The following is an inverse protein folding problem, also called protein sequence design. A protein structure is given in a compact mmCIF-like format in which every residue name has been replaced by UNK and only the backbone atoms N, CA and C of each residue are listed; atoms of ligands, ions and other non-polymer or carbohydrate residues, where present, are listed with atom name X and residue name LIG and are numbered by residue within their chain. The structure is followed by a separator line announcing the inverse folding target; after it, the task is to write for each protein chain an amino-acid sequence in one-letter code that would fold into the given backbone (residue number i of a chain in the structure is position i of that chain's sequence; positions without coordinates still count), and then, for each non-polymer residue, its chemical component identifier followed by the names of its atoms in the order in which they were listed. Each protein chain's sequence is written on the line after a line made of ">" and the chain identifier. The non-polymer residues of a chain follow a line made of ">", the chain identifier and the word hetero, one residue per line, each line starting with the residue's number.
data_IF_706948735333
#
_entry.id   IF_706948735333
#
_cell.length_a   1.000
_cell.length_b   1.000
_cell.length_c   1.000
_cell.angle_alpha   90.00
_cell.angle_beta   90.00
_cell.angle_gamma   90.00
#
_symmetry.space_group_name_H-M   'P 1'
#
loop_
_entity.id
_entity.type
_entity.pdbx_description
1 polymer ?
#
# COMPACT_ATOMS: atom_id res chain seq x y z
N UNK A 1 -25.65 -29.64 19.28
CA UNK A 1 -23.84 -29.83 18.90
C UNK A 1 -23.48 -28.88 19.76
N UNK A 2 -23.20 -28.89 20.91
CA UNK A 2 -22.41 -29.96 21.84
C UNK A 2 -21.45 -30.10 22.33
N UNK A 3 -20.66 -29.07 22.80
CA UNK A 3 -19.67 -28.90 23.56
C UNK A 3 -18.29 -30.40 23.41
N UNK A 4 -17.71 -30.35 22.24
CA UNK A 4 -16.23 -30.26 22.22
C UNK A 4 -15.28 -29.29 22.70
N UNK A 5 -14.90 -28.78 23.66
CA UNK A 5 -14.45 -27.78 24.46
C UNK A 5 -13.05 -28.57 23.80
N UNK A 6 -12.37 -28.04 23.13
CA UNK A 6 -10.62 -28.13 22.80
C UNK A 6 -10.25 -28.08 24.13
N UNK A 7 -9.39 -29.08 25.03
CA UNK A 7 -8.60 -29.16 25.88
C UNK A 7 -8.24 -27.96 26.10
N UNK A 8 -8.12 -27.33 27.21
CA UNK A 8 -6.96 -26.16 27.59
C UNK A 8 -5.75 -26.45 27.70
N UNK A 9 -5.12 -27.39 27.54
CA UNK A 9 -3.68 -28.26 26.88
C UNK A 9 -3.48 -27.93 25.05
N UNK A 10 -4.47 -27.60 24.73
CA UNK A 10 -4.37 -27.09 23.13
C UNK A 10 -4.15 -25.99 22.85
N UNK A 11 -4.41 -25.18 23.68
CA UNK A 11 -4.04 -23.35 23.65
C UNK A 11 -2.80 -22.87 24.43
N UNK A 12 -1.95 -22.56 23.47
CA UNK A 12 -0.25 -21.75 23.58
C UNK A 12 -0.78 -20.16 23.55
N UNK A 13 -0.66 -20.06 24.76
CA UNK A 13 -0.63 -18.63 25.41
C UNK A 13 1.01 -17.69 25.02
N UNK A 14 0.20 -16.86 23.74
CA UNK A 14 1.32 -16.26 23.04
C UNK A 14 1.55 -14.79 24.43
N UNK A 15 2.94 -14.94 24.75
CA UNK A 15 3.37 -13.88 26.01
C UNK A 15 3.57 -12.80 25.00
N UNK A 16 3.57 -11.51 25.37
CA UNK A 16 4.03 -10.25 24.99
C UNK A 16 5.23 -10.34 24.67
N UNK A 17 6.08 -9.80 23.61
CA UNK A 17 7.43 -9.66 23.50
C UNK A 17 8.05 -8.84 24.46
N UNK A 18 9.13 -9.16 25.23
CA UNK A 18 10.31 -8.90 26.37
C UNK A 18 11.04 -7.88 25.88
N UNK A 19 11.57 -6.95 26.94
CA UNK A 19 12.37 -5.66 25.90
C UNK A 19 13.88 -6.36 25.17
N UNK A 20 14.26 -7.76 26.12
CA UNK A 20 15.23 -8.92 25.33
C UNK A 20 15.10 -9.05 23.87
N UNK A 21 13.78 -9.87 23.58
CA UNK A 21 13.57 -10.11 22.51
C UNK A 21 13.05 -9.34 21.38
N UNK A 22 12.19 -7.68 21.96
CA UNK A 22 12.38 -7.03 20.98
C UNK A 22 13.84 -6.45 21.21
N UNK A 23 15.01 -5.71 21.05
CA UNK A 23 16.26 -5.61 21.41
C UNK A 23 16.79 -7.16 19.81
N UNK A 24 16.82 -8.13 20.30
CA UNK A 24 17.35 -8.86 19.65
C UNK A 24 16.80 -9.64 17.77
N UNK A 25 15.42 -9.11 18.34
CA UNK A 25 14.91 -9.21 16.99
C UNK A 25 15.09 -7.87 15.76
N UNK A 26 15.40 -7.10 16.32
CA UNK A 26 15.86 -5.53 15.26
C UNK A 26 17.36 -5.50 15.40
N UNK A 27 17.99 -6.20 16.25
CA UNK A 27 19.59 -6.58 15.80
C UNK A 27 19.35 -7.61 14.84
N UNK A 28 18.79 -8.58 15.08
CA UNK A 28 18.93 -9.75 14.09
C UNK A 28 18.76 -9.12 12.90
N UNK A 29 17.05 -9.14 12.70
CA UNK A 29 16.50 -7.89 10.97
C UNK A 29 18.33 -7.12 10.61
N UNK A 30 18.20 -5.86 11.46
CA UNK A 30 19.78 -4.89 11.17
C UNK A 30 20.45 -5.56 10.46
N UNK A 31 21.10 -6.65 11.16
CA UNK A 31 22.46 -7.54 10.68
C UNK A 31 22.17 -8.38 9.10
N UNK A 32 20.81 -9.04 9.46
CA UNK A 32 20.54 -9.53 7.93
C UNK A 32 20.47 -8.45 6.79
N UNK A 33 20.21 -6.98 7.22
CA UNK A 33 20.26 -6.23 5.90
C UNK A 33 21.42 -5.46 5.99
N UNK A 34 22.74 -5.85 6.71
CA UNK A 34 23.77 -5.22 7.06
C UNK A 34 23.96 -3.96 7.11
N UNK A 35 22.87 -3.52 8.14
CA UNK A 35 23.06 -2.08 8.64
C UNK A 35 22.83 -1.57 10.33
N UNK A 36 23.74 -0.47 10.41
CA UNK A 36 23.29 -0.42 11.97
C UNK A 36 23.19 0.57 12.32
N UNK A 37 21.85 1.10 13.14
CA UNK A 37 21.56 2.52 13.88
C UNK A 37 22.70 3.29 14.66
N UNK A 38 22.50 4.27 14.81
CA UNK A 38 23.43 5.41 16.10
C UNK A 38 22.24 4.84 17.33
N UNK A 39 22.82 4.87 18.47
CA UNK A 39 22.78 4.46 19.57
C UNK A 39 20.80 5.41 19.65
N UNK A 40 20.96 6.61 19.59
CA UNK A 40 19.79 7.71 19.52
C UNK A 40 19.07 6.83 18.90
N UNK A 41 19.10 6.70 17.73
CA UNK A 41 18.02 5.79 17.29
C UNK A 41 17.37 4.48 17.52
N UNK A 42 18.61 3.42 17.72
CA UNK A 42 18.06 2.60 18.36
C UNK A 42 16.83 2.59 19.31
N UNK A 43 17.82 3.74 20.29
CA UNK A 43 16.40 3.96 21.66
C UNK A 43 15.43 4.32 21.29
N UNK A 44 14.74 5.07 20.50
CA UNK A 44 14.21 6.35 19.67
C UNK A 44 13.16 4.73 19.00
N UNK A 45 13.39 3.74 18.41
CA UNK A 45 12.48 2.80 17.81
C UNK A 45 12.19 1.81 19.04
N UNK A 46 13.39 1.06 19.46
CA UNK A 46 12.98 0.14 20.90
C UNK A 46 11.72 0.74 21.75
N UNK A 47 11.83 2.15 21.99
CA UNK A 47 10.44 2.76 23.20
C UNK A 47 9.32 2.49 22.12
N UNK A 48 9.71 3.48 20.86
CA UNK A 48 7.87 2.84 19.91
C UNK A 48 7.37 1.72 19.86
N UNK A 49 8.16 1.00 19.93
CA UNK A 49 8.10 -0.80 19.64
C UNK A 49 7.74 -1.23 21.24
N UNK A 50 7.90 -0.12 22.06
CA UNK A 50 7.55 -0.90 23.30
C UNK A 50 5.95 -0.36 23.84
N UNK A 51 5.27 0.27 23.01
CA UNK A 51 4.50 1.23 23.37
C UNK A 51 2.99 0.19 22.08
N UNK A 52 3.60 -0.52 21.29
CA UNK A 52 2.97 -1.47 21.02
C UNK A 52 4.02 -3.04 19.91
N UNK A 53 3.84 -3.91 20.77
CA UNK A 53 4.87 -5.30 20.35
C UNK A 53 4.07 -6.03 19.37
N UNK A 54 3.42 -5.41 18.65
CA UNK A 54 3.05 -6.07 17.30
C UNK A 54 4.35 -6.79 16.61
N UNK A 55 4.19 -7.83 15.73
CA UNK A 55 5.06 -8.01 14.70
C UNK A 55 5.25 -7.03 13.39
N UNK A 56 3.85 -7.06 13.02
CA UNK A 56 3.82 -6.28 11.96
C UNK A 56 4.18 -5.26 12.03
N UNK A 57 4.06 -4.28 13.40
CA UNK A 57 4.77 -2.66 13.39
C UNK A 57 5.77 -2.78 13.79
N UNK A 58 6.64 -4.37 14.25
CA UNK A 58 7.89 -3.93 14.34
C UNK A 58 8.55 -4.25 13.12
N UNK A 59 8.06 -4.97 11.88
CA UNK A 59 8.90 -4.81 10.99
C UNK A 59 9.07 -3.17 9.93
N UNK A 60 7.42 -3.18 10.04
CA UNK A 60 6.86 -1.85 9.34
C UNK A 60 7.75 -0.78 9.93
N UNK A 61 8.31 -0.43 11.10
CA UNK A 61 9.07 0.56 11.93
C UNK A 61 10.49 0.10 11.40
N UNK A 62 11.12 -1.15 11.28
CA UNK A 62 11.99 -1.49 11.12
C UNK A 62 12.64 -0.87 9.34
N UNK A 63 11.56 -1.34 8.37
CA UNK A 63 11.65 -0.54 7.14
C UNK A 63 11.69 0.84 6.68
N UNK A 64 11.16 1.51 7.87
CA UNK A 64 11.64 2.71 7.90
C UNK A 64 12.89 3.45 8.49
N UNK A 65 13.27 2.42 9.61
CA UNK A 65 14.62 2.64 9.98
C UNK A 65 15.73 2.22 9.50
N UNK A 66 15.86 1.84 8.03
CA UNK A 66 16.26 0.90 7.09
C UNK A 66 16.86 1.99 6.43
N UNK A 67 15.80 3.20 5.82
CA UNK A 67 15.83 4.29 5.10
C UNK A 67 16.59 5.06 5.83
N UNK A 68 16.85 5.59 6.85
CA UNK A 68 17.02 6.68 7.72
C UNK A 68 18.58 6.86 7.36
N UNK A 69 19.36 8.17 7.22
CA UNK A 69 20.64 8.44 7.41
C UNK A 69 21.06 8.30 8.52
N UNK A 70 22.60 8.30 9.02
CA UNK A 70 22.77 8.30 10.57
C UNK A 70 23.04 10.10 10.82
N UNK A 71 22.62 10.40 10.11
CA UNK A 71 22.70 12.36 10.36
C UNK A 71 21.28 12.73 10.66
N UNK A 72 20.35 11.82 10.45
CA UNK A 72 18.86 12.19 10.61
C UNK A 72 18.64 11.81 12.23
N UNK A 73 18.44 13.21 13.12
CA UNK A 73 17.88 13.09 14.24
C UNK A 73 16.35 12.27 14.16
N UNK A 74 16.15 11.44 14.88
CA UNK A 74 15.14 10.66 15.48
C UNK A 74 14.49 10.91 16.87
N UNK A 75 13.49 11.27 16.96
CA UNK A 75 12.70 11.71 17.93
C UNK A 75 11.40 10.63 18.17
N UNK A 76 11.09 10.17 19.40
CA UNK A 76 10.46 9.12 19.77
C UNK A 76 9.10 10.04 19.61
N UNK A 77 8.12 9.47 19.14
CA UNK A 77 7.06 10.24 19.34
C UNK A 77 6.33 11.85 18.44
N UNK A 78 7.67 11.79 18.00
CA UNK A 78 7.35 13.64 16.80
C UNK A 78 7.61 12.86 15.55
N UNK A 79 8.24 11.97 15.75
CA UNK A 79 9.34 11.20 14.28
C UNK A 79 8.59 10.44 13.67
N UNK A 80 8.11 9.14 14.77
CA UNK A 80 7.98 7.99 14.54
C UNK A 80 6.37 7.50 14.96
N UNK A 81 5.41 6.93 13.63
CA UNK A 81 4.02 6.89 14.44
C UNK A 81 4.03 5.94 15.35
N UNK A 82 2.54 6.38 15.74
CA UNK A 82 1.43 6.06 17.60
C UNK A 82 1.16 4.98 17.14
N UNK A 83 0.66 4.51 15.80
CA UNK A 83 0.69 3.15 15.15
C UNK A 83 0.58 2.83 13.90
N UNK A 84 0.02 1.38 13.79
CA UNK A 84 0.10 0.74 12.42
C UNK A 84 -0.89 1.84 11.65
N UNK A 85 -1.81 2.27 12.05
CA UNK A 85 -3.09 3.00 11.14
C UNK A 85 -2.36 4.63 10.84
N UNK A 86 -1.59 4.93 11.64
CA UNK A 86 -0.60 6.49 11.46
C UNK A 86 0.18 6.26 10.45
N UNK A 87 1.31 4.93 10.72
CA UNK A 87 2.50 4.27 9.73
C UNK A 87 1.93 4.29 8.09
N UNK A 88 0.99 3.80 8.17
CA UNK A 88 0.01 3.41 6.60
C UNK A 88 -0.25 4.77 6.12
N UNK A 89 -1.02 5.08 7.06
CA UNK A 89 -1.74 6.45 6.21
C UNK A 89 -0.81 7.64 6.02
N UNK A 90 0.44 7.93 6.64
CA UNK A 90 2.02 8.41 6.51
C UNK A 90 2.53 8.24 4.73
N UNK A 91 2.50 6.86 4.91
CA UNK A 91 2.91 6.10 3.47
C UNK A 91 1.78 6.53 2.37
N UNK A 92 0.59 6.62 3.00
CA UNK A 92 -0.56 6.81 1.97
C UNK A 92 -0.31 8.18 1.31
N UNK A 93 -0.16 8.90 2.32
CA UNK A 93 0.21 10.57 2.31
C UNK A 93 1.17 11.14 1.50
N UNK A 94 2.51 10.37 1.53
CA UNK A 94 3.27 10.30 0.56
C UNK A 94 3.33 10.34 -0.70
N UNK A 95 2.72 9.20 -0.99
CA UNK A 95 2.32 8.64 -2.59
C UNK A 95 1.39 9.84 -3.06
N UNK A 96 0.43 10.36 -2.49
CA UNK A 96 -0.51 11.50 -3.10
C UNK A 96 0.61 12.74 -2.83
N UNK A 97 1.45 13.24 -2.48
CA UNK A 97 2.13 14.40 -2.30
C UNK A 97 3.24 14.02 -3.47
N UNK A 98 3.14 13.14 -4.36
CA UNK A 98 4.05 12.88 -5.22
C UNK A 98 3.15 12.89 -6.28
N UNK A 99 2.28 12.07 -6.69
CA UNK A 99 1.23 11.44 -7.92
C UNK A 99 0.32 12.32 -7.86
N UNK A 100 -0.40 13.28 -6.62
CA UNK A 100 -1.58 13.75 -6.61
C UNK A 100 -2.47 12.64 -5.71
N UNK A 101 -3.60 13.11 -5.62
CA UNK A 101 -4.65 12.63 -4.21
C UNK A 101 -5.56 11.70 -5.87
N UNK A 102 -6.13 12.26 -6.72
CA UNK A 102 -6.89 11.54 -7.98
C UNK A 102 -5.94 10.39 -8.03
N UNK A 103 -5.17 10.37 -8.89
CA UNK A 103 -4.23 8.89 -8.91
C UNK A 103 -3.72 8.07 -8.03
N UNK A 104 -3.44 8.71 -6.37
CA UNK A 104 -3.26 7.64 -5.88
C UNK A 104 -4.70 6.96 -5.58
N UNK A 105 -5.69 7.33 -5.08
CA UNK A 105 -7.18 7.04 -4.78
C UNK A 105 -7.68 6.20 -5.80
N UNK A 106 -7.35 6.62 -7.12
CA UNK A 106 -7.88 5.72 -8.09
C UNK A 106 -7.38 4.45 -7.78
N UNK A 107 -6.33 4.21 -8.37
CA UNK A 107 -5.19 3.83 -8.25
C UNK A 107 -5.49 2.33 -6.89
N UNK A 108 -5.43 3.38 -5.58
CA UNK A 108 -5.51 2.26 -4.63
C UNK A 108 -6.78 1.58 -4.19
N UNK A 109 -7.74 2.70 -4.70
CA UNK A 109 -9.34 2.19 -4.37
C UNK A 109 -9.65 0.78 -5.37
N UNK A 110 -8.86 0.77 -6.59
CA UNK A 110 -9.22 -0.41 -6.99
C UNK A 110 -8.49 -1.67 -6.63
N UNK A 111 -7.83 -1.73 -5.93
CA UNK A 111 -6.55 -2.66 -5.44
C UNK A 111 -7.72 -3.02 -3.85
N UNK A 112 -8.54 -2.07 -3.25
CA UNK A 112 -9.37 -2.25 -2.53
C UNK A 112 -10.87 -2.54 -2.58
N UNK A 113 -10.88 -2.82 -3.81
CA UNK A 113 -12.28 -3.31 -4.12
C UNK A 113 -12.12 -4.52 -5.40
N UNK A 114 -11.26 -4.95 -5.85
CA UNK A 114 -10.57 -6.48 -5.80
C UNK A 114 -10.38 -7.13 -5.08
N UNK A 115 -11.61 -8.64 -4.92
CA UNK A 115 -11.45 -9.35 -3.98
C UNK A 115 -9.78 -10.00 -3.59
N UNK A 116 -9.20 -10.54 -4.80
CA UNK A 116 -8.02 -11.19 -4.45
C UNK A 116 -7.00 -10.54 -4.84
N UNK A 117 -6.71 -8.79 -5.34
CA UNK A 117 -6.09 -8.50 -5.85
C UNK A 117 -5.75 -8.16 -7.44
N UNK A 118 -5.19 -7.96 -8.24
CA UNK A 118 -5.02 -7.43 -9.20
C UNK A 118 -3.67 -7.47 -9.99
N UNK A 119 -3.38 -8.29 -11.17
CA UNK A 119 -2.76 -8.72 -11.56
C UNK A 119 -2.16 -6.34 -12.31
N UNK A 120 -0.50 -6.73 -11.92
CA UNK A 120 0.36 -5.29 -12.73
C UNK A 120 -0.46 -4.86 -13.96
N UNK A 121 -1.07 -5.97 -15.06
CA UNK A 121 -1.74 -5.41 -15.92
C UNK A 121 -2.92 -5.07 -15.74
N UNK A 122 -3.66 -6.02 -15.47
CA UNK A 122 -5.20 -5.49 -15.14
C UNK A 122 -5.49 -4.20 -14.26
N UNK A 123 -4.22 -3.94 -13.35
CA UNK A 123 -4.44 -2.75 -12.70
C UNK A 123 -3.80 -1.16 -13.65
N UNK A 124 -2.82 -1.57 -14.46
CA UNK A 124 -2.51 -0.84 -15.94
C UNK A 124 -3.88 -0.51 -16.85
N UNK A 125 -3.98 -1.54 -17.11
CA UNK A 125 -5.67 -1.46 -17.63
C UNK A 125 -6.64 -0.91 -17.28
N UNK A 126 -6.98 -0.56 -16.24
CA UNK A 126 -7.85 0.40 -15.18
C UNK A 126 -7.66 1.46 -15.35
N UNK A 127 -5.98 1.86 -15.14
CA UNK A 127 -5.55 2.89 -14.53
C UNK A 127 -5.92 3.53 -16.17
N UNK A 128 -5.71 3.07 -17.16
CA UNK A 128 -5.61 3.47 -18.49
C UNK A 128 -7.02 3.67 -19.36
N UNK A 129 -7.94 2.78 -18.48
CA UNK A 129 -9.28 3.57 -18.92
C UNK A 129 -10.09 4.60 -18.35
N UNK A 130 -9.79 4.68 -17.21
CA UNK A 130 -9.48 6.31 -16.11
C UNK A 130 -9.46 8.20 -16.72
N UNK A 131 -10.18 8.10 -17.31
CA UNK A 131 -9.87 9.66 -17.91
C UNK A 131 -9.27 10.68 -16.81
N UNK A 132 -9.90 10.67 -15.94
CA UNK A 132 -9.80 11.39 -14.87
C UNK A 132 -7.91 11.29 -14.13
N UNK A 133 -7.41 10.29 -14.26
CA UNK A 133 -5.74 9.74 -13.93
C UNK A 133 -5.38 10.22 -15.06
N UNK A 134 -6.22 9.72 -16.38
CA UNK A 134 -4.73 9.79 -17.55
C UNK A 134 -4.67 11.25 -17.76
N UNK A 135 -5.91 12.44 -17.51
CA UNK A 135 -5.95 13.81 -17.70
C UNK A 135 -5.34 14.31 -16.97
N UNK A 136 -4.42 13.95 -15.67
CA UNK A 136 -3.70 14.17 -14.50
C UNK A 136 -2.19 13.51 -14.96
N UNK A 137 -2.02 12.63 -15.14
CA UNK A 137 -0.29 11.74 -15.43
C UNK A 137 -0.12 11.99 -16.64
N UNK A 138 -0.74 12.10 -17.86
CA UNK A 138 -0.25 12.44 -19.41
C UNK A 138 -0.67 13.88 -19.93
N UNK A 139 0.32 14.10 -20.79
CA UNK A 139 0.42 15.32 -21.45
C UNK A 139 -0.16 15.56 -22.66
N UNK A 140 -0.91 16.94 -22.98
CA UNK A 140 -1.70 17.17 -24.05
C UNK A 140 -1.24 16.14 -25.40
N UNK A 141 0.05 16.08 -25.60
CA UNK A 141 0.67 15.45 -27.04
C UNK A 141 0.65 14.00 -26.50
N UNK A 142 0.73 12.85 -25.78
CA UNK A 142 0.40 12.05 -25.41
C UNK A 142 -1.06 11.39 -24.98
N UNK A 143 -2.00 12.80 -24.67
CA UNK A 143 -3.50 12.03 -25.06
C UNK A 143 -3.81 12.32 -26.44
N UNK A 144 -2.56 12.99 -27.58
CA UNK A 144 -3.15 12.70 -28.98
C UNK A 144 -2.57 11.67 -29.38
N UNK A 145 -1.91 10.72 -28.87
CA UNK A 145 -1.82 9.26 -29.33
C UNK A 145 -2.76 8.82 -29.41
N UNK A 146 -2.74 7.85 -30.79
CA UNK A 146 -3.74 7.24 -30.86
C UNK A 146 -3.83 5.85 -29.82
N UNK A 147 -3.16 5.34 -29.19
CA UNK A 147 -3.18 4.02 -28.21
C UNK A 147 -2.57 4.71 -27.08
N UNK A 148 -3.38 5.33 -25.47
CA UNK A 148 -3.23 5.59 -24.35
C UNK A 148 -3.17 4.81 -23.48
N UNK A 149 -2.10 4.55 -22.61
CA UNK A 149 -1.36 3.89 -21.59
C UNK A 149 -1.17 4.72 -20.12
N UNK A 150 -1.97 4.46 -18.84
CA UNK A 150 -1.21 4.69 -18.05
C UNK A 150 0.74 4.20 -17.77
N UNK A 151 1.31 5.31 -17.40
CA UNK A 151 3.03 4.95 -17.14
C UNK A 151 3.22 3.83 -16.25
N UNK A 152 3.59 2.87 -16.60
CA UNK A 152 3.92 1.91 -16.35
C UNK A 152 4.97 2.23 -14.58
N UNK A 153 6.14 3.22 -14.96
CA UNK A 153 6.90 3.69 -14.04
C UNK A 153 6.77 4.57 -13.18
N UNK A 154 5.45 5.32 -13.11
CA UNK A 154 4.52 5.35 -12.38
C UNK A 154 4.32 4.50 -11.10
N UNK A 155 3.32 3.38 -11.54
CA UNK A 155 3.26 2.29 -11.02
C UNK A 155 4.57 1.81 -10.05
N UNK A 156 5.14 1.11 -10.67
CA UNK A 156 6.34 0.73 -9.85
C UNK A 156 7.32 1.39 -8.84
N UNK A 157 7.58 3.14 -9.25
CA UNK A 157 7.40 3.48 -7.85
C UNK A 157 6.23 3.13 -6.84
N UNK A 158 5.30 3.86 -7.28
CA UNK A 158 3.83 3.56 -5.93
C UNK A 158 4.40 2.41 -5.28
N UNK A 159 4.44 1.31 -6.15
CA UNK A 159 4.51 -0.26 -5.61
C UNK A 159 6.05 -0.31 -4.40
N UNK A 160 7.10 0.50 -4.83
CA UNK A 160 7.71 0.80 -3.96
C UNK A 160 7.96 1.31 -3.00
N UNK A 161 7.60 2.70 -3.08
CA UNK A 161 6.90 3.66 -1.84
C UNK A 161 6.02 3.23 -0.48
N UNK A 162 5.59 1.93 -1.50
CA UNK A 162 4.39 1.28 -0.17
C UNK A 162 4.97 0.42 -0.02
N UNK A 163 6.28 0.01 -0.37
CA UNK A 163 7.01 -1.67 0.25
C UNK A 163 5.87 -2.57 0.70
N UNK A 164 6.16 -3.19 1.93
CA UNK A 164 5.46 -4.37 2.39
C UNK A 164 4.07 -3.98 2.74
N UNK A 165 3.51 -2.94 2.41
CA UNK A 165 2.19 -2.70 2.42
C UNK A 165 1.47 -3.21 1.52
N UNK A 166 2.20 -3.67 0.72
CA UNK A 166 1.23 -4.48 -0.94
C UNK A 166 2.61 -5.98 -0.63
N UNK A 167 1.78 -6.88 -1.10
CA UNK A 167 2.52 -8.19 -1.41
C UNK A 167 1.87 -8.70 -3.20
N UNK A 168 2.78 -9.39 -3.48
CA UNK A 168 2.61 -10.28 -4.44
C UNK A 168 2.45 -11.73 -4.08
N UNK A 169 1.19 -12.23 -4.85
CA UNK A 169 0.47 -13.47 -4.46
C UNK A 169 0.20 -14.30 -5.76
N UNK A 170 0.90 -15.66 -5.97
CA UNK A 170 0.49 -16.22 -7.09
C UNK A 170 -0.81 -17.05 -6.97
N UNK A 171 -1.61 -16.98 -7.85
CA UNK A 171 -3.12 -17.55 -7.74
C UNK A 171 -3.63 -18.28 -9.41
N UNK A 172 -3.34 -19.20 -9.47
CA UNK A 172 -3.73 -20.17 -10.68
C UNK A 172 -2.80 -19.35 -11.94
N UNK A 173 -1.50 -19.50 -11.49
CA UNK A 173 -0.41 -19.11 -12.53
C UNK A 173 -0.22 -17.99 -12.86
N UNK A 174 -1.15 -17.20 -12.29
CA UNK A 174 -1.47 -15.61 -12.21
C UNK A 174 -0.27 -14.73 -11.25
N UNK A 175 0.27 -14.06 -11.56
CA UNK A 175 0.70 -12.82 -9.94
C UNK A 175 -0.01 -11.99 -10.10
N UNK A 176 -0.68 -11.95 -8.88
CA UNK A 176 -1.69 -10.66 -8.29
C UNK A 176 -1.11 -9.56 -6.92
N UNK A 177 -1.14 -8.61 -7.56
CA UNK A 177 -0.94 -7.60 -6.37
C UNK A 177 -2.14 -7.79 -4.99
N UNK A 178 -1.87 -7.55 -4.02
CA UNK A 178 -3.20 -7.39 -2.91
C UNK A 178 -2.16 -6.54 -2.05
N UNK A 179 -2.86 -6.40 -0.74
CA UNK A 179 -3.15 -5.80 0.97
C UNK A 179 -1.99 -6.99 1.03
N UNK A 180 -0.63 -6.94 1.87
CA UNK A 180 -0.53 -7.73 2.41
C UNK A 180 -0.73 -8.04 3.92
N UNK A 181 -1.52 -7.00 4.45
CA UNK A 181 -2.30 -7.46 5.85
C UNK A 181 -3.88 -6.81 5.64
N UNK A 182 -4.59 -7.57 6.71
CA UNK A 182 -6.08 -6.89 6.11
C UNK A 182 -6.37 -5.72 6.98
N UNK A 183 -5.28 -5.43 8.21
CA UNK A 183 -5.53 -3.96 8.30
C UNK A 183 -4.75 -3.05 7.23
N UNK A 184 -4.07 -2.79 6.36
CA UNK A 184 -3.78 -1.99 5.40
C UNK A 184 -4.80 -2.03 4.32
N UNK A 185 -5.20 -2.65 3.91
CA UNK A 185 -6.65 -3.09 3.21
C UNK A 185 -7.77 -2.18 3.67
N UNK A 186 -8.09 -2.27 5.07
CA UNK A 186 -9.28 -1.71 5.81
C UNK A 186 -8.67 -0.28 6.39
N UNK A 187 -7.40 0.38 6.22
CA UNK A 187 -6.60 1.51 6.89
C UNK A 187 -7.26 2.05 4.81
N UNK A 188 -7.00 1.72 4.05
CA UNK A 188 -6.79 2.06 2.60
C UNK A 188 -8.00 2.67 2.43
N UNK A 189 -8.90 1.37 2.70
CA UNK A 189 -10.33 1.36 2.77
C UNK A 189 -11.44 2.49 3.18
N UNK A 190 -10.97 2.88 4.42
CA UNK A 190 -11.29 3.87 5.31
C UNK A 190 -10.71 5.76 4.47
N UNK A 191 -9.69 5.58 3.72
CA UNK A 191 -9.14 6.44 3.21
C UNK A 191 -9.95 6.89 1.97
N UNK A 192 -9.72 6.10 0.84
CA UNK A 192 -10.15 5.96 -0.21
C UNK A 192 -11.77 5.07 -0.61
N UNK A 193 -12.51 4.50 0.22
CA UNK A 193 -13.55 4.22 -0.09
C UNK A 193 -14.60 4.79 0.59
N UNK A 194 -15.04 6.31 0.64
CA UNK A 194 -15.83 6.97 0.94
C UNK A 194 -17.22 7.44 0.54
N UNK A 195 -17.08 7.41 -0.78
CA UNK A 195 -18.38 7.58 -1.32
C UNK A 195 -19.04 6.29 -1.86
N UNK A 196 -19.84 5.79 -1.59
CA UNK A 196 -20.84 4.54 -2.61
C UNK A 196 -20.70 5.03 -4.00
N UNK A 197 -20.96 6.08 -4.58
CA UNK A 197 -20.85 5.92 -6.48
C UNK A 197 -19.65 6.05 -6.88
N UNK A 198 -18.19 5.86 -6.05
CA UNK A 198 -16.54 6.11 -6.55
C UNK A 198 -16.57 4.44 -6.34
N UNK A 199 -16.99 3.87 -5.02
CA UNK A 199 -17.00 2.11 -5.11
C UNK A 199 -17.60 1.59 -5.79
N UNK A 200 -18.68 1.95 -6.69
CA UNK A 200 -19.71 1.17 -7.33
C UNK A 200 -18.91 1.32 -8.94
N UNK A 201 -18.30 2.68 -9.03
CA UNK A 201 -17.86 2.82 -10.03
C UNK A 201 -16.83 1.72 -10.28
N UNK A 202 -15.86 1.48 -9.24
CA UNK A 202 -14.68 1.10 -8.98
C UNK A 202 -15.34 -0.19 -9.69
N UNK A 203 -15.97 -1.28 -8.83
CA UNK A 203 -16.44 -2.52 -9.20
C UNK A 203 -17.27 -2.79 -10.68
N UNK A 204 -17.49 -1.47 -11.20
CA UNK A 204 -18.14 -1.50 -12.49
C UNK A 204 -17.06 -1.92 -13.35
N UNK A 205 -16.05 -0.73 -13.19
CA UNK A 205 -14.61 -0.62 -14.05
C UNK A 205 -13.74 -1.78 -14.45
N UNK A 206 -13.74 -2.23 -13.29
CA UNK A 206 -13.26 -3.82 -12.80
C UNK A 206 -14.01 -5.24 -13.62
N UNK A 207 -15.49 -4.91 -13.59
CA UNK A 207 -16.56 -5.68 -14.62
C UNK A 207 -16.27 -5.57 -15.82
N UNK A 208 -16.12 -4.25 -16.30
CA UNK A 208 -16.04 -4.25 -18.04
C UNK A 208 -14.64 -4.64 -18.26
N UNK A 209 -13.59 -4.24 -17.20
CA UNK A 209 -12.02 -4.73 -17.76
C UNK A 209 -12.35 -6.53 -17.74
N UNK A 210 -13.15 -7.30 -16.52
CA UNK A 210 -13.25 -8.41 -17.12
C UNK A 210 -14.19 -9.12 -18.13
N UNK A 211 -15.22 -8.61 -18.39
CA UNK A 211 -15.77 -9.08 -19.62
C UNK A 211 -15.69 -8.49 -20.99
N UNK A 212 -14.13 -7.63 -20.99
CA UNK A 212 -13.47 -7.19 -22.22
C UNK A 212 -14.09 -6.63 -22.70
N UNK A 213 -14.99 -4.92 -22.91
CA UNK A 213 -15.81 -4.29 -23.00
C UNK A 213 -14.61 -3.35 -23.63
N UNK A 214 -13.68 -3.18 -23.71
CA UNK A 214 -12.99 -1.98 -24.16
C UNK A 214 -11.75 -2.61 -24.86
N UNK A 215 -11.88 -4.16 -25.55
CA UNK A 215 -11.00 -4.71 -26.22
C UNK A 215 -11.31 -4.27 -27.74
N UNK A 216 -9.96 -3.64 -28.30
CA UNK A 216 -10.45 -2.33 -29.37
C UNK A 216 -10.42 -1.41 -29.57
N UNK A 217 -11.29 -0.57 -28.49
CA UNK A 217 -10.69 1.09 -28.06
C UNK A 217 -11.89 1.45 -26.65
N UNK A 218 -11.33 2.31 -26.04
CA UNK A 218 -12.47 3.15 -25.38
C UNK A 218 -12.61 4.55 -26.06
N UNK A 219 -13.27 5.31 -26.49
CA UNK A 219 -13.49 6.72 -26.99
C UNK A 219 -13.05 7.29 -25.74
N UNK A 220 -11.90 8.32 -25.89
CA UNK A 220 -11.14 8.67 -25.01
C UNK A 220 -12.69 10.16 -24.56
N UNK A 221 -13.06 10.36 -23.51
CA UNK A 221 -13.46 11.95 -23.50
C UNK A 221 -12.59 12.56 -22.69
N UNK A 222 -11.93 13.34 -24.16
CA UNK A 222 -11.03 14.95 -23.92
C UNK A 222 -12.10 15.81 -23.70
N UNK A 223 -11.95 16.14 -22.29
CA UNK A 223 -12.30 17.62 -22.12
C UNK A 223 -12.42 18.46 -22.86
N UNK A 224 -12.62 19.68 -23.61
CA UNK A 224 -12.48 20.79 -24.33
C UNK A 224 -11.99 21.73 -23.25
N UNK A 225 -10.86 21.62 -23.07
CA UNK A 225 -9.98 22.71 -22.27
C UNK A 225 -9.51 23.81 -23.45
N UNK A 226 -10.66 24.66 -23.25
CA UNK A 226 -11.22 26.28 -23.90
C UNK A 226 -9.14 26.57 -24.46
N UNK A 227 -8.59 26.30 -25.41
CA UNK A 227 -7.54 27.21 -25.45
C UNK A 227 -7.74 28.96 -25.78
N UNK A 228 -7.52 29.33 -25.01
CA UNK A 228 -7.54 31.07 -24.77
C UNK A 228 -5.94 31.39 -25.00
#
# INVERSE_FOLDING_TARGET
>A
LRNHLISKDAFFELEALDDGDIQHIVDDLLSQQKRSLTGPQNTALCNTIRQQPVPLFVNLLLEEALQWSSSKNIQCGSDLPDSIESLVNSRLKMVEDIYGETVTSRMLRYLCSAHHGLSEMELLDLLSCNNDVIQEVLTPLELQAGLIRFPASIWLHVRKLLGSILEEVRVDQKSLICWSHRVFALVASQRYRIKTEEIKQSHRDIAELFLETWVGNKPMVVPEKDIQ
#
